data_IF_959258326789
#
_entry.id   IF_959258326789
#
_cell.length_a   1.000
_cell.length_b   1.000
_cell.length_c   1.000
_cell.angle_alpha   90.00
_cell.angle_beta   90.00
_cell.angle_gamma   90.00
#
_symmetry.space_group_name_H-M   'P 1'
#
loop_
_entity.id
_entity.type
_entity.pdbx_description
1 polymer ?
#
# COMPACT_ATOMS: atom_id res chain seq x y z
N UNK A 1 -10.45 -1.65 -0.90
CA UNK A 1 -10.02 -0.58 -2.29
C UNK A 1 -9.66 -1.85 -3.11
N UNK A 2 -10.18 -1.72 -4.56
CA UNK A 2 -9.65 -2.83 -5.63
C UNK A 2 -9.36 -2.06 -6.67
N UNK A 3 -8.57 -2.88 -7.54
CA UNK A 3 -7.76 -2.44 -8.47
C UNK A 3 -7.64 -3.09 -9.93
N UNK A 4 -8.72 -3.51 -10.41
CA UNK A 4 -9.08 -4.68 -11.09
C UNK A 4 -7.68 -4.65 -12.51
N UNK A 5 -7.06 -5.62 -12.46
CA UNK A 5 -5.76 -5.24 -13.62
C UNK A 5 -6.41 -5.99 -14.90
N UNK A 6 -7.74 -6.39 -15.41
CA UNK A 6 -8.35 -6.82 -16.66
C UNK A 6 -8.55 -5.33 -17.56
N UNK A 7 -8.65 -6.00 -18.56
CA UNK A 7 -9.47 -4.93 -19.72
C UNK A 7 -8.12 -3.90 -20.16
N UNK A 8 -8.52 -2.81 -20.56
CA UNK A 8 -7.64 -1.80 -21.30
C UNK A 8 -6.68 -1.10 -20.39
N UNK A 9 -6.54 -1.22 -18.84
CA UNK A 9 -5.73 -0.85 -18.53
C UNK A 9 -4.08 -0.67 -18.94
N UNK A 10 -3.50 0.17 -18.55
CA UNK A 10 -2.07 0.67 -19.10
C UNK A 10 -1.18 -0.03 -18.27
N UNK A 11 0.15 -0.82 -18.22
CA UNK A 11 1.10 -1.06 -17.83
C UNK A 11 1.66 -0.08 -16.94
N UNK A 12 1.80 0.32 -16.10
CA UNK A 12 2.87 1.31 -14.83
C UNK A 12 1.30 1.81 -14.52
N UNK A 13 0.03 2.00 -14.66
CA UNK A 13 -1.41 2.41 -13.90
C UNK A 13 -1.31 2.01 -12.33
N UNK A 14 -1.08 3.67 -12.03
CA UNK A 14 -0.82 3.51 -10.48
C UNK A 14 -1.93 4.15 -9.84
N UNK A 15 -2.85 3.44 -8.21
CA UNK A 15 -3.01 4.23 -7.78
C UNK A 15 -2.78 4.14 -5.69
N UNK A 16 -3.50 4.93 -5.52
CA UNK A 16 -3.36 5.83 -4.16
C UNK A 16 -4.54 5.50 -3.16
N UNK A 17 -4.56 5.27 -2.52
CA UNK A 17 -5.34 5.17 -1.11
C UNK A 17 -4.22 6.09 0.39
N UNK A 18 -4.80 7.16 0.06
CA UNK A 18 -4.34 8.36 1.45
C UNK A 18 -4.85 8.16 2.35
N UNK A 19 -4.60 7.96 3.71
CA UNK A 19 -5.17 8.52 5.39
C UNK A 19 -5.64 10.43 5.66
N UNK A 20 -5.96 10.32 5.95
CA UNK A 20 -6.26 11.71 6.85
C UNK A 20 -4.80 11.67 7.05
N UNK A 21 -4.35 13.07 7.76
CA UNK A 21 -3.60 13.57 8.69
C UNK A 21 -3.51 12.81 10.33
N UNK A 22 -3.13 12.06 10.86
CA UNK A 22 -2.76 11.25 11.89
C UNK A 22 -1.96 11.55 12.51
N UNK A 23 -2.31 11.64 14.04
CA UNK A 23 -0.97 11.94 15.34
C UNK A 23 -0.38 11.60 15.71
N UNK A 24 0.71 11.90 16.42
CA UNK A 24 2.07 11.33 16.40
C UNK A 24 1.85 10.32 17.10
N UNK A 25 2.62 8.97 16.95
CA UNK A 25 2.75 7.94 17.54
C UNK A 25 3.04 7.71 19.15
N UNK A 26 3.98 9.27 19.58
CA UNK A 26 4.28 9.32 21.11
C UNK A 26 4.68 7.79 21.54
N UNK A 27 4.39 7.88 22.83
CA UNK A 27 4.58 6.26 23.75
C UNK A 27 3.13 5.43 23.60
N UNK A 28 3.25 5.53 22.39
CA UNK A 28 1.80 4.19 21.84
C UNK A 28 2.18 3.55 20.87
N UNK A 29 2.15 2.32 20.65
CA UNK A 29 2.71 1.69 19.17
C UNK A 29 1.31 1.89 18.71
N UNK A 30 1.31 2.16 16.92
CA UNK A 30 0.21 2.19 16.10
C UNK A 30 0.41 1.09 15.04
N UNK A 31 -0.14 0.23 14.69
CA UNK A 31 -0.73 -1.02 14.04
C UNK A 31 -1.36 -0.66 12.72
N UNK A 32 -1.29 -0.54 11.59
CA UNK A 32 -1.71 -0.70 10.81
C UNK A 32 -2.10 -2.16 10.11
N UNK A 33 -3.38 -2.43 10.39
CA UNK A 33 -3.69 -3.90 9.79
C UNK A 33 -4.47 -4.02 8.88
N UNK A 34 -4.12 -4.17 7.74
CA UNK A 34 -5.12 -4.79 6.15
C UNK A 34 -5.01 -6.23 5.86
N UNK A 35 -5.74 -6.69 5.15
CA UNK A 35 -6.48 -8.21 4.67
C UNK A 35 -6.15 -7.45 2.65
N UNK A 36 -5.26 -8.07 2.28
CA UNK A 36 -4.54 -8.23 0.76
C UNK A 36 -5.42 -9.48 0.06
N UNK A 37 -5.72 -9.10 -1.90
CA UNK A 37 -5.77 -10.63 -2.66
C UNK A 37 -4.75 -10.30 -3.65
N UNK A 38 -3.99 -10.73 -4.14
CA UNK A 38 -3.24 -10.08 -5.13
C UNK A 38 -2.80 -11.36 -5.91
N UNK A 39 -3.62 -11.62 -6.61
CA UNK A 39 -3.91 -13.38 -7.54
C UNK A 39 -3.99 -12.42 -8.87
N UNK A 40 -2.79 -13.55 -9.71
CA UNK A 40 -3.36 -13.47 -11.23
C UNK A 40 -1.95 -12.81 -11.66
N UNK A 41 -1.71 -13.37 -12.88
CA UNK A 41 -0.57 -13.36 -13.97
C UNK A 41 -0.29 -11.88 -14.39
N UNK A 42 -0.96 -10.52 -14.13
CA UNK A 42 -0.56 -9.23 -14.54
C UNK A 42 -0.75 -8.60 -12.89
N UNK A 43 -0.85 -9.29 -11.79
CA UNK A 43 -0.02 -8.70 -10.23
C UNK A 43 0.71 -7.58 -10.61
N UNK A 44 0.67 -6.21 -10.50
CA UNK A 44 2.00 -5.46 -10.39
C UNK A 44 2.25 -5.53 -8.40
N UNK A 45 2.57 -4.51 -7.77
CA UNK A 45 2.81 -4.24 -6.42
C UNK A 45 1.15 -3.60 -5.88
N UNK A 46 1.52 -4.20 -4.61
CA UNK A 46 1.39 -3.26 -3.67
C UNK A 46 2.29 -2.82 -2.45
N UNK A 47 2.08 -1.57 -1.93
CA UNK A 47 3.01 -0.72 -1.03
C UNK A 47 2.55 0.19 0.09
N UNK A 48 2.73 0.11 0.90
CA UNK A 48 2.54 0.85 2.09
C UNK A 48 3.80 1.97 2.22
N UNK A 49 3.42 3.30 2.38
CA UNK A 49 4.46 4.33 2.27
C UNK A 49 3.66 5.15 3.92
N UNK A 50 4.51 5.88 4.26
CA UNK A 50 4.01 6.54 5.34
C UNK A 50 5.21 8.36 5.03
N UNK A 51 4.64 9.65 5.61
CA UNK A 51 5.58 10.86 5.53
C UNK A 51 4.74 11.33 6.66
N UNK A 52 5.86 12.49 7.07
CA UNK A 52 5.53 13.21 8.20
C UNK A 52 5.08 14.22 7.83
N UNK A 53 5.13 14.95 6.45
CA UNK A 53 5.16 15.84 5.85
C UNK A 53 4.32 16.45 4.75
N UNK A 54 3.55 15.22 3.80
CA UNK A 54 2.81 14.71 2.97
C UNK A 54 3.50 14.49 1.58
N UNK A 55 4.71 15.22 1.62
CA UNK A 55 5.77 14.66 0.96
C UNK A 55 5.72 13.29 0.42
N UNK A 56 5.77 12.93 -0.84
CA UNK A 56 5.84 11.76 -1.30
C UNK A 56 7.28 10.98 -2.35
N UNK A 57 7.11 9.79 -2.11
CA UNK A 57 6.29 8.90 -1.76
C UNK A 57 6.86 8.56 0.01
N UNK A 58 7.41 9.30 0.81
CA UNK A 58 7.84 9.09 2.13
C UNK A 58 8.63 7.64 2.64
N UNK A 59 8.39 7.73 3.77
CA UNK A 59 9.34 5.79 3.97
C UNK A 59 8.35 4.88 3.50
N UNK A 60 8.76 3.63 2.94
CA UNK A 60 8.92 2.49 2.40
C UNK A 60 8.75 1.47 4.09
N UNK A 61 7.23 1.23 4.03
CA UNK A 61 6.75 0.33 5.62
C UNK A 61 7.01 -1.00 4.80
N UNK A 62 6.57 -1.42 4.20
CA UNK A 62 5.52 -2.48 3.45
C UNK A 62 5.45 -2.80 2.21
N UNK A 63 5.43 -3.93 1.55
CA UNK A 63 5.38 -3.98 -0.19
C UNK A 63 5.22 -5.95 0.38
N UNK A 64 4.51 -5.99 -1.37
CA UNK A 64 4.68 -6.66 -2.05
C UNK A 64 4.57 -6.91 -3.32
N UNK A 65 4.76 -8.13 -4.19
CA UNK A 65 4.75 -7.99 -5.43
C UNK A 65 4.38 -9.06 -6.33
N UNK A 66 3.79 -9.53 -7.64
CA UNK A 66 3.35 -10.66 -8.55
C UNK A 66 1.79 -11.27 -7.93
N UNK A 67 1.91 -12.58 -7.87
CA UNK A 67 1.08 -13.13 -7.84
C UNK A 67 1.31 -13.77 -6.24
N UNK A 68 0.30 -14.05 -5.34
CA UNK A 68 0.40 -14.49 -4.16
C UNK A 68 -0.63 -15.58 -3.50
N UNK A 69 -0.98 -15.78 -4.68
CA UNK A 69 -2.19 -17.18 -4.74
C UNK A 69 -3.43 -16.69 -4.66
N UNK A 70 -4.76 -17.34 -4.48
CA UNK A 70 -6.39 -17.07 -4.23
C UNK A 70 -6.60 -16.74 -3.39
N UNK A 71 -6.17 -16.78 -2.11
CA UNK A 71 -6.79 -16.33 -0.63
C UNK A 71 -6.27 -15.38 -0.39
N UNK A 72 -7.31 -14.67 0.78
CA UNK A 72 -6.69 -13.03 1.35
C UNK A 72 -5.82 -13.52 2.61
N UNK A 73 -4.68 -12.78 2.23
CA UNK A 73 -3.95 -12.98 3.04
C UNK A 73 -3.81 -11.58 3.84
N UNK A 74 -3.12 -11.72 5.06
CA UNK A 74 -3.27 -10.25 6.15
C UNK A 74 -1.54 -10.04 6.11
N UNK A 75 -1.50 -8.71 6.51
CA UNK A 75 -0.62 -7.73 6.54
C UNK A 75 -0.79 -7.07 7.83
N UNK A 76 0.67 -6.86 8.88
CA UNK A 76 0.54 -5.75 9.95
C UNK A 76 1.92 -4.72 9.36
N UNK A 77 1.43 -3.97 9.71
CA UNK A 77 2.93 -2.65 9.86
C UNK A 77 2.97 -1.80 10.80
N UNK A 78 3.83 -1.92 11.67
CA UNK A 78 4.26 -1.42 12.50
C UNK A 78 4.24 0.67 11.98
N UNK A 79 3.54 1.71 12.79
CA UNK A 79 3.44 3.05 12.90
C UNK A 79 4.20 3.66 13.64
N UNK A 80 5.45 4.08 13.34
CA UNK A 80 6.29 4.83 14.53
C UNK A 80 6.27 6.57 13.65
N UNK A 81 6.01 7.84 14.25
CA UNK A 81 6.47 9.00 13.79
C UNK A 81 6.12 10.19 15.29
N UNK A 82 7.17 10.59 15.57
CA UNK A 82 7.54 11.71 16.49
C UNK A 82 6.23 12.75 16.07
N UNK A 83 6.05 12.63 14.75
CA UNK A 83 5.15 14.30 13.99
C UNK A 83 3.80 13.68 13.68
N UNK A 84 2.29 14.59 12.95
CA UNK A 84 1.77 14.45 12.58
C UNK A 84 2.41 13.55 11.17
N UNK A 85 1.17 12.47 10.60
CA UNK A 85 1.66 11.99 9.50
C UNK A 85 0.95 11.13 8.84
N UNK A 86 0.91 10.95 7.14
CA UNK A 86 -0.40 9.93 6.42
C UNK A 86 0.67 8.98 5.94
N UNK A 87 -0.40 8.07 5.70
CA UNK A 87 -0.34 6.51 5.39
C UNK A 87 -0.95 6.74 4.09
N UNK A 88 -0.37 6.11 3.17
CA UNK A 88 0.02 5.83 1.54
C UNK A 88 -0.19 4.53 1.40
N UNK A 89 -1.01 3.61 0.68
CA UNK A 89 -1.59 2.91 0.07
C UNK A 89 -1.16 2.75 -1.19
N UNK A 90 -0.22 2.37 -1.80
CA UNK A 90 0.13 2.50 -3.30
C UNK A 90 0.10 1.21 -4.11
N UNK A 91 -0.17 1.04 -5.13
CA UNK A 91 -0.33 -0.18 -6.04
C UNK A 91 -0.03 -0.04 -7.36
N UNK A 92 0.51 -0.45 -8.36
CA UNK A 92 0.96 -0.77 -9.51
C UNK A 92 -0.03 -2.02 -10.14
N UNK A 93 -0.15 -1.55 -11.28
CA UNK A 93 -0.43 -2.78 -12.75
C UNK A 93 0.81 -2.93 -13.18
N UNK A 94 1.34 -4.58 -13.45
CA UNK A 94 2.45 -4.97 -14.21
C UNK A 94 1.56 -5.93 -15.12
N UNK A 95 1.01 -5.52 -16.51
CA UNK A 95 0.29 -6.82 -17.61
C UNK A 95 2.02 -6.68 -18.52
N UNK A 96 1.65 -8.53 -18.61
CA UNK A 96 2.36 -8.72 -19.46
C UNK A 96 2.08 -8.68 -20.73
N UNK A 97 2.80 -8.05 -21.45
CA UNK A 97 2.69 -8.18 -23.21
C UNK A 97 2.43 -9.80 -23.87
#
# INVERSE_FOLDING_TARGET
>A
MYIGTSGSRKVGETAWLTSPMLRPTAFTERCLMFGYNMNGPSIGLLSVYMTAHGEKPGSLLWRMSGDQGQEWKGASVNLSSLEQYQVFVYSVVNKIM
#
